data_IF_635630540418
#
_entry.id   IF_635630540418
#
_cell.length_a   1.000
_cell.length_b   1.000
_cell.length_c   1.000
_cell.angle_alpha   90.00
_cell.angle_beta   90.00
_cell.angle_gamma   90.00
#
_symmetry.space_group_name_H-M   'P 1'
#
loop_
_entity.id
_entity.type
_entity.pdbx_description
1 polymer ?
#
# COMPACT_ATOMS: atom_id res chain seq x y z
N UNK A 1 6.85 -1.55 -18.83
CA UNK A 1 5.84 -2.67 -17.59
C UNK A 1 4.91 -2.27 -16.95
N UNK A 2 3.86 -3.35 -16.89
CA UNK A 2 2.54 -2.90 -16.42
C UNK A 2 2.56 -3.65 -15.18
N UNK A 3 1.81 -2.72 -13.99
CA UNK A 3 1.17 -3.36 -13.02
C UNK A 3 -0.21 -2.92 -12.66
N UNK A 4 -0.17 -4.18 -11.80
CA UNK A 4 -1.64 -4.40 -10.76
C UNK A 4 -1.18 -4.89 -9.54
N UNK A 5 -1.69 -3.92 -8.73
CA UNK A 5 -1.70 -4.42 -7.35
C UNK A 5 -2.38 -3.02 -6.41
N UNK A 6 -1.23 -3.32 -5.50
CA UNK A 6 -0.73 -2.15 -4.00
C UNK A 6 -0.10 -1.19 -4.16
N UNK A 7 0.15 -0.67 -3.32
CA UNK A 7 1.18 1.03 -3.32
C UNK A 7 2.78 -0.24 -3.38
N UNK A 8 2.65 -1.25 -2.47
CA UNK A 8 3.75 -2.07 -3.06
C UNK A 8 4.43 -2.33 -4.22
N UNK A 9 3.35 -2.86 -5.24
CA UNK A 9 3.74 -3.10 -6.58
C UNK A 9 3.78 -2.00 -7.22
N UNK A 10 3.60 -0.95 -7.06
CA UNK A 10 3.90 0.70 -7.14
C UNK A 10 5.28 0.72 -7.02
N UNK A 11 5.79 0.98 -5.87
CA UNK A 11 6.86 0.89 -5.73
C UNK A 11 8.10 0.21 -6.11
N UNK A 12 7.95 -1.40 -6.09
CA UNK A 12 8.63 -2.40 -6.73
C UNK A 12 8.90 -2.04 -8.37
N UNK A 13 7.55 -1.76 -9.17
CA UNK A 13 7.96 -0.75 -10.42
C UNK A 13 8.61 0.22 -10.21
N UNK A 14 8.62 1.16 -9.74
CA UNK A 14 9.85 2.36 -9.69
C UNK A 14 11.22 1.82 -9.66
N UNK A 15 11.29 1.02 -8.72
CA UNK A 15 12.68 0.11 -7.90
C UNK A 15 12.98 -0.74 -9.03
N UNK A 16 12.20 -1.76 -10.12
CA UNK A 16 12.59 -2.49 -11.28
C UNK A 16 12.87 -1.38 -12.22
N UNK A 17 12.49 -0.41 -12.39
CA UNK A 17 12.41 0.47 -13.57
C UNK A 17 14.59 1.31 -13.66
N UNK A 18 14.53 1.83 -12.06
CA UNK A 18 15.56 2.67 -11.33
C UNK A 18 17.02 1.43 -11.64
N UNK A 19 17.10 0.28 -11.83
CA UNK A 19 17.79 -0.44 -11.46
C UNK A 19 18.24 -1.17 -13.10
N UNK A 20 16.92 -1.08 -13.95
CA UNK A 20 17.15 -1.93 -15.41
C UNK A 20 17.68 -0.10 -16.35
N UNK A 21 17.61 1.16 -15.33
CA UNK A 21 18.13 2.18 -16.46
C UNK A 21 19.73 2.82 -16.69
N UNK A 22 20.26 1.92 -15.92
CA UNK A 22 21.88 1.70 -16.15
C UNK A 22 22.44 0.64 -17.15
N UNK A 23 21.69 -0.02 -17.37
CA UNK A 23 21.82 -1.19 -18.52
C UNK A 23 21.23 -0.45 -19.86
N UNK A 24 20.64 0.75 -19.98
CA UNK A 24 20.26 1.35 -21.03
C UNK A 24 18.43 1.21 -21.64
N UNK A 25 18.34 0.60 -20.74
CA UNK A 25 16.62 0.31 -20.40
C UNK A 25 15.95 1.68 -20.19
N UNK A 26 14.74 2.11 -21.34
CA UNK A 26 13.77 3.08 -21.17
C UNK A 26 12.12 2.61 -20.82
N UNK A 27 11.22 3.06 -20.20
CA UNK A 27 10.02 2.87 -20.30
C UNK A 27 9.55 3.24 -21.43
N UNK A 28 8.57 2.29 -22.16
CA UNK A 28 7.86 2.55 -23.38
C UNK A 28 6.06 2.85 -23.18
N UNK A 29 5.50 3.71 -23.75
CA UNK A 29 4.03 2.99 -23.41
C UNK A 29 3.24 2.23 -24.40
N UNK A 30 4.16 1.56 -25.05
CA UNK A 30 3.31 0.65 -25.87
C UNK A 30 4.25 -0.56 -26.25
N UNK A 31 3.57 -1.99 -26.18
CA UNK A 31 4.12 -3.14 -26.03
C UNK A 31 4.70 -3.46 -27.30
N UNK A 32 4.87 -2.77 -28.13
CA UNK A 32 5.06 -3.30 -29.34
C UNK A 32 6.38 -2.73 -29.68
N UNK A 33 7.28 -2.11 -29.14
CA UNK A 33 8.66 -1.36 -28.75
C UNK A 33 8.89 -1.72 -27.58
N UNK A 34 8.57 -2.58 -27.14
CA UNK A 34 9.39 -3.13 -25.60
C UNK A 34 10.43 -4.21 -26.39
N UNK A 35 11.70 -4.11 -25.93
CA UNK A 35 12.41 -5.45 -25.61
C UNK A 35 12.24 -6.16 -24.26
N UNK A 36 11.96 -5.92 -23.41
CA UNK A 36 11.08 -6.31 -22.55
C UNK A 36 10.32 -6.06 -21.42
N UNK A 37 9.05 -6.96 -21.27
CA UNK A 37 8.01 -6.74 -20.99
C UNK A 37 7.98 -7.29 -19.40
N UNK A 38 7.77 -6.42 -18.63
CA UNK A 38 7.75 -6.83 -17.04
C UNK A 38 6.33 -7.15 -16.94
N UNK A 39 5.55 -7.51 -16.16
CA UNK A 39 3.76 -7.87 -15.93
C UNK A 39 4.16 -8.14 -14.09
N UNK A 40 3.98 -7.16 -13.28
CA UNK A 40 4.25 -6.78 -11.92
C UNK A 40 2.78 -6.97 -11.16
N UNK A 41 2.59 -7.86 -10.31
CA UNK A 41 0.83 -8.66 -10.22
C UNK A 41 1.05 -8.45 -8.69
N UNK A 42 -0.56 -8.56 -8.43
CA UNK A 42 -0.54 -8.81 -6.96
C UNK A 42 -1.41 -9.78 -6.60
N UNK A 43 -1.24 -10.74 -5.49
CA UNK A 43 -1.42 -11.67 -4.96
C UNK A 43 -3.30 -11.67 -4.35
N UNK A 44 -3.35 -10.69 -3.95
CA UNK A 44 -4.56 -10.75 -2.80
C UNK A 44 -5.63 -9.91 -3.82
N UNK A 45 -5.65 -9.45 -4.70
CA UNK A 45 -6.73 -9.04 -5.84
C UNK A 45 -7.56 -10.75 -6.37
N UNK A 46 -8.50 -10.66 -6.09
CA UNK A 46 -9.17 -11.30 -7.46
C UNK A 46 -8.62 -11.68 -8.92
N UNK A 47 -8.71 -12.66 -9.60
CA UNK A 47 -9.12 -13.14 -11.12
C UNK A 47 -6.84 -12.33 -11.14
N UNK A 48 -6.25 -12.24 -10.35
CA UNK A 48 -4.98 -11.62 -10.32
C UNK A 48 -4.08 -12.24 -11.42
N UNK A 49 -3.48 -13.95 -11.31
CA UNK A 49 -3.49 -15.03 -12.51
C UNK A 49 -3.90 -14.89 -13.61
N UNK A 50 -5.83 -15.08 -13.43
CA UNK A 50 -6.27 -14.08 -14.69
C UNK A 50 -5.81 -13.59 -15.58
N UNK A 51 -5.67 -12.46 -15.11
CA UNK A 51 -5.18 -11.02 -15.63
C UNK A 51 -4.14 -11.35 -16.23
N UNK A 52 -2.82 -11.72 -15.78
CA UNK A 52 -1.27 -12.10 -16.39
C UNK A 52 -1.50 -13.14 -17.17
N UNK A 53 -2.19 -14.31 -17.25
CA UNK A 53 -2.70 -14.67 -18.54
C UNK A 53 -2.88 -14.57 -19.51
N UNK A 54 -3.98 -13.83 -19.59
CA UNK A 54 -4.96 -12.84 -20.34
C UNK A 54 -3.81 -11.37 -21.03
N UNK A 55 -3.09 -11.30 -20.71
CA UNK A 55 -2.06 -10.12 -20.96
C UNK A 55 -1.13 -10.97 -22.02
N UNK A 56 -0.76 -12.35 -21.21
CA UNK A 56 0.45 -12.37 -21.66
C UNK A 56 0.02 -13.20 -23.39
N UNK A 57 -1.57 -13.75 -23.50
CA UNK A 57 -2.22 -13.81 -24.71
C UNK A 57 -1.79 -12.88 -25.97
N UNK A 58 -1.88 -11.27 -25.55
CA UNK A 58 -1.85 -10.30 -26.15
C UNK A 58 -1.07 -9.74 -26.48
N UNK A 59 0.25 -10.36 -25.63
CA UNK A 59 1.80 -10.08 -25.77
C UNK A 59 2.70 -11.21 -27.08
N UNK A 60 1.55 -12.01 -27.40
CA UNK A 60 2.38 -13.49 -28.29
C UNK A 60 2.77 -12.51 -29.41
N UNK A 61 2.49 -11.26 -30.23
CA UNK A 61 3.04 -10.58 -31.49
C UNK A 61 4.90 -10.08 -31.23
N UNK A 62 4.48 -9.48 -29.73
CA UNK A 62 5.74 -8.81 -29.37
C UNK A 62 6.46 -9.41 -28.95
N UNK A 63 6.20 -10.85 -28.45
CA UNK A 63 7.49 -12.17 -28.02
C UNK A 63 7.77 -12.67 -29.51
N UNK A 64 6.77 -12.86 -30.36
CA UNK A 64 7.19 -13.26 -31.68
C UNK A 64 8.13 -11.91 -32.50
N UNK A 65 8.44 -11.26 -31.86
CA UNK A 65 9.23 -10.08 -32.46
C UNK A 65 10.60 -10.01 -31.88
N UNK A 66 10.55 -10.89 -30.69
CA UNK A 66 12.32 -11.14 -30.49
C UNK A 66 12.18 -10.52 -28.64
N UNK A 67 10.68 -9.77 -27.91
CA UNK A 67 10.63 -9.53 -26.56
C UNK A 67 10.73 -10.32 -25.80
N UNK A 68 11.47 -10.35 -24.30
CA UNK A 68 11.73 -11.16 -22.94
C UNK A 68 10.13 -10.92 -22.24
N UNK A 69 9.66 -11.64 -22.02
CA UNK A 69 8.21 -11.64 -21.03
C UNK A 69 8.88 -11.96 -20.14
N UNK A 70 8.45 -11.12 -18.88
CA UNK A 70 9.06 -11.70 -17.22
C UNK A 70 7.30 -11.22 -16.53
N UNK A 71 7.35 -12.28 -15.64
CA UNK A 71 6.88 -11.80 -14.77
C UNK A 71 6.54 -11.54 -12.79
N UNK A 72 6.69 -10.72 -12.27
CA UNK A 72 6.42 -10.32 -11.24
C UNK A 72 6.04 -9.97 -9.69
N UNK A 73 6.27 -9.71 -8.81
CA UNK A 73 5.53 -9.77 -7.91
C UNK A 73 4.84 -11.04 -6.78
N UNK A 74 3.77 -10.61 -6.60
CA UNK A 74 3.46 -11.71 -5.12
C UNK A 74 2.36 -12.98 -6.09
N UNK A 75 2.28 -12.54 -7.53
CA UNK A 75 1.51 -13.73 -7.90
C UNK A 75 2.69 -14.88 -8.12
N UNK A 76 3.47 -14.42 -8.81
CA UNK A 76 4.78 -14.98 -9.53
C UNK A 76 5.55 -16.02 -8.28
N UNK A 77 5.23 -15.17 -7.26
CA UNK A 77 5.44 -15.62 -6.14
C UNK A 77 5.16 -16.55 -5.83
N UNK A 78 3.84 -16.64 -5.58
CA UNK A 78 3.09 -17.71 -5.19
C UNK A 78 2.59 -18.85 -5.95
N UNK A 79 2.47 -18.94 -7.59
CA UNK A 79 2.48 -19.38 -8.61
C UNK A 79 3.43 -19.56 -9.52
N UNK A 80 4.66 -19.39 -9.43
CA UNK A 80 5.82 -19.72 -10.56
C UNK A 80 5.56 -20.30 -11.32
N UNK A 81 6.17 -21.66 -10.64
CA UNK A 81 6.29 -23.12 -11.26
C UNK A 81 5.21 -23.01 -12.29
N UNK A 82 3.84 -23.39 -11.45
CA UNK A 82 2.88 -23.27 -12.66
C UNK A 82 2.45 -22.48 -13.60
N UNK A 83 2.66 -20.88 -13.72
CA UNK A 83 2.93 -20.22 -14.68
C UNK A 83 3.65 -20.82 -15.89
N UNK A 84 4.40 -21.02 -15.24
CA UNK A 84 6.03 -21.10 -16.76
C UNK A 84 5.69 -22.72 -16.97
N UNK A 85 5.20 -23.23 -16.70
CA UNK A 85 4.28 -24.92 -17.14
C UNK A 85 3.12 -24.19 -18.02
N UNK A 86 2.42 -23.23 -17.56
CA UNK A 86 1.14 -22.81 -18.43
C UNK A 86 1.11 -21.93 -19.11
N UNK A 87 2.41 -20.85 -18.71
CA UNK A 87 2.50 -20.42 -20.08
C UNK A 87 3.65 -20.38 -20.56
N UNK A 88 4.38 -21.07 -21.60
CA UNK A 88 5.66 -21.14 -22.00
C UNK A 88 6.43 -20.02 -22.46
N UNK A 89 5.71 -18.98 -22.76
CA UNK A 89 5.99 -17.62 -23.52
C UNK A 89 6.84 -16.47 -22.21
N UNK A 90 6.48 -17.09 -20.88
CA UNK A 90 7.16 -16.43 -19.79
C UNK A 90 8.70 -16.22 -20.00
N UNK A 91 9.61 -16.10 -20.22
CA UNK A 91 10.87 -16.41 -20.15
C UNK A 91 11.25 -16.34 -18.63
N UNK A 92 10.94 -15.60 -17.28
CA UNK A 92 11.39 -15.37 -16.31
C UNK A 92 10.38 -15.14 -15.30
N UNK A 93 10.27 -15.45 -13.88
CA UNK A 93 9.69 -15.30 -13.15
C UNK A 93 9.99 -14.52 -12.33
N UNK A 94 9.83 -13.32 -11.33
CA UNK A 94 10.64 -12.79 -10.39
C UNK A 94 9.41 -12.41 -8.73
N UNK A 95 10.46 -13.00 -7.97
CA UNK A 95 9.56 -12.74 -6.48
C UNK A 95 10.00 -11.41 -6.06
N UNK A 96 8.98 -10.95 -4.91
CA UNK A 96 8.60 -9.41 -4.85
C UNK A 96 10.15 -9.37 -3.76
N UNK A 97 10.69 -10.48 -3.28
CA UNK A 97 12.47 -10.37 -3.00
C UNK A 97 13.25 -10.61 -3.34
N UNK A 98 13.48 -10.70 -4.76
CA UNK A 98 14.55 -11.37 -5.78
C UNK A 98 14.61 -9.90 -7.30
N UNK A 99 13.90 -9.31 -7.08
CA UNK A 99 14.09 -8.12 -7.84
C UNK A 99 15.33 -7.37 -7.75
N UNK A 100 15.77 -7.27 -6.97
CA UNK A 100 17.49 -6.26 -7.14
C UNK A 100 18.27 -7.42 -7.53
N UNK A 101 17.80 -8.36 -8.37
CA UNK A 101 19.12 -9.15 -9.15
C UNK A 101 18.53 -9.32 -10.52
N UNK A 102 17.22 -8.11 -11.17
CA UNK A 102 16.52 -7.62 -12.43
C UNK A 102 17.96 -8.04 -13.61
N UNK A 103 18.74 -6.85 -12.95
CA UNK A 103 19.95 -6.59 -13.72
C UNK A 103 20.91 -8.00 -14.12
N UNK A 104 21.27 -8.92 -13.55
CA UNK A 104 22.13 -10.29 -13.44
C UNK A 104 20.92 -10.88 -14.33
N UNK A 105 19.58 -11.41 -13.79
CA UNK A 105 18.78 -11.58 -14.83
C UNK A 105 18.45 -11.99 -16.42
N UNK A 106 18.50 -10.36 -16.31
CA UNK A 106 17.91 -9.53 -17.61
C UNK A 106 19.66 -9.88 -18.81
N UNK A 107 20.74 -9.86 -18.07
CA UNK A 107 21.75 -10.02 -19.00
C UNK A 107 21.84 -11.64 -19.37
N UNK A 108 21.57 -12.36 -17.92
CA UNK A 108 21.39 -13.91 -18.09
C UNK A 108 20.49 -14.83 -19.13
N UNK A 109 19.61 -13.64 -19.28
CA UNK A 109 18.48 -14.03 -20.23
C UNK A 109 18.63 -14.32 -21.71
N UNK A 110 19.94 -12.87 -21.54
CA UNK A 110 20.44 -12.93 -23.13
C UNK A 110 21.55 -14.38 -23.58
N UNK A 111 21.91 -15.04 -22.40
CA UNK A 111 22.99 -15.94 -22.49
C UNK A 111 22.67 -17.58 -22.19
N UNK A 112 21.29 -17.55 -22.71
CA UNK A 112 20.43 -19.06 -22.26
C UNK A 112 21.15 -20.24 -21.44
N UNK A 113 20.93 -19.48 -19.79
CA UNK A 113 21.00 -19.71 -18.87
C UNK A 113 19.62 -20.04 -18.08
N UNK A 114 19.53 -21.52 -18.09
CA UNK A 114 17.94 -22.15 -18.23
C UNK A 114 17.76 -22.39 -16.90
N UNK A 115 18.06 -20.95 -15.73
CA UNK A 115 17.30 -20.62 -14.82
C UNK A 115 16.40 -19.39 -14.47
N UNK A 116 15.22 -19.86 -14.68
CA UNK A 116 14.32 -18.78 -14.91
C UNK A 116 12.92 -18.78 -13.84
N UNK A 117 13.39 -18.92 -12.68
CA UNK A 117 12.44 -19.13 -11.49
C UNK A 117 13.20 -18.17 -10.65
N UNK A 118 13.08 -17.13 -10.24
CA UNK A 118 13.92 -16.20 -9.06
C UNK A 118 12.27 -16.11 -8.03
N UNK A 119 12.79 -17.30 -7.20
CA UNK A 119 11.34 -16.48 -5.84
C UNK A 119 12.17 -17.03 -4.53
N UNK A 120 13.71 -16.79 -4.58
CA UNK A 120 14.10 -16.88 -2.98
C UNK A 120 13.88 -15.81 -2.43
N UNK A 121 13.79 -16.30 -0.97
CA UNK A 121 14.36 -15.12 0.08
C UNK A 121 15.32 -15.00 0.72
N UNK A 122 16.19 -14.00 -0.20
CA UNK A 122 17.40 -13.24 0.19
C UNK A 122 17.36 -11.87 0.60
N UNK A 123 16.77 -11.40 1.57
CA UNK A 123 16.25 -9.97 1.79
C UNK A 123 17.56 -9.28 2.11
N UNK A 124 18.38 -9.66 2.94
CA UNK A 124 19.58 -8.35 3.28
C UNK A 124 20.42 -8.04 1.89
N UNK A 125 20.57 -9.00 1.18
CA UNK A 125 21.23 -8.30 -0.39
C UNK A 125 20.46 -7.49 -1.22
N UNK A 126 19.02 -6.98 -1.05
CA UNK A 126 17.83 -6.39 -1.76
C UNK A 126 17.79 -5.09 -0.43
N UNK A 127 18.56 -5.06 0.57
CA UNK A 127 17.84 -3.61 0.93
C UNK A 127 19.13 -2.69 0.65
N UNK A 128 20.84 -2.83 0.50
CA UNK A 128 21.91 -2.60 0.12
C UNK A 128 21.84 -2.03 -1.27
N UNK A 129 20.84 -2.92 -2.16
CA UNK A 129 20.95 -2.24 -3.52
C UNK A 129 19.92 -1.60 -3.91
N UNK A 130 19.00 -1.59 -2.86
CA UNK A 130 17.80 -0.21 -3.02
C UNK A 130 18.47 1.16 -2.69
N UNK A 131 19.56 1.22 -2.47
CA UNK A 131 19.78 2.58 -1.78
C UNK A 131 20.30 3.53 -3.50
N UNK A 132 20.22 3.29 -4.57
CA UNK A 132 19.99 4.20 -5.71
C UNK A 132 18.93 4.79 -5.65
N UNK A 133 19.40 5.64 -6.08
CA UNK A 133 18.48 6.77 -6.60
C UNK A 133 17.20 6.62 -7.92
N UNK A 134 15.75 7.44 -7.76
CA UNK A 134 14.74 7.16 -8.43
C UNK A 134 14.31 8.12 -8.97
N UNK A 135 13.86 8.09 -9.95
CA UNK A 135 12.70 9.20 -10.42
C UNK A 135 11.71 8.96 -9.89
N UNK A 136 10.65 10.12 -8.91
CA UNK A 136 9.99 10.18 -8.19
C UNK A 136 8.70 10.60 -9.29
N UNK A 137 7.92 10.16 -9.63
CA UNK A 137 6.68 10.37 -11.11
C UNK A 137 6.03 11.36 -10.22
N UNK A 138 6.51 12.50 -9.35
CA UNK A 138 5.13 13.48 -8.36
C UNK A 138 5.61 13.62 -7.49
N UNK A 139 4.52 14.52 -7.08
CA UNK A 139 5.17 15.28 -5.73
C UNK A 139 5.40 15.01 -4.39
N UNK A 140 4.86 13.32 -4.42
CA UNK A 140 4.72 12.32 -3.26
C UNK A 140 5.80 11.35 -3.77
N UNK A 141 5.98 10.32 -3.28
CA UNK A 141 7.10 9.16 -2.77
C UNK A 141 6.38 8.16 -2.45
N UNK A 142 6.39 7.11 -2.65
CA UNK A 142 6.30 5.84 -1.49
C UNK A 142 7.79 5.55 -0.93
N UNK A 143 7.87 4.73 0.56
CA UNK A 143 8.88 4.59 0.97
C UNK A 143 8.92 3.24 1.55
N UNK A 144 9.59 2.07 1.00
CA UNK A 144 9.43 1.06 1.86
C UNK A 144 10.24 1.15 3.09
N UNK A 145 9.93 1.14 4.46
CA UNK A 145 10.47 0.84 5.49
C UNK A 145 10.61 -0.19 6.13
N UNK A 146 10.09 -1.47 5.70
CA UNK A 146 9.59 -3.04 6.12
C UNK A 146 9.37 -3.49 5.22
N UNK A 147 9.86 -4.87 4.93
CA UNK A 147 8.93 -5.97 4.30
C UNK A 147 8.82 -7.35 5.23
N UNK A 148 7.66 -8.45 4.11
CA UNK A 148 7.13 -9.20 5.09
C UNK A 148 6.75 -9.16 6.71
N UNK A 149 5.92 -9.98 7.35
CA UNK A 149 4.79 -9.82 8.00
C UNK A 149 4.60 -11.09 9.14
N UNK A 150 5.01 -10.83 10.19
CA UNK A 150 5.37 -11.83 11.02
C UNK A 150 3.47 -12.28 12.39
N UNK A 151 2.40 -11.67 11.48
CA UNK A 151 1.53 -11.53 12.29
C UNK A 151 0.22 -13.00 11.69
N UNK A 152 0.65 -13.95 10.76
CA UNK A 152 0.19 -15.18 10.17
C UNK A 152 -1.36 -15.11 10.37
N UNK A 153 -1.97 -13.74 10.08
CA UNK A 153 -3.74 -13.67 9.98
C UNK A 153 -3.84 -14.89 9.06
N UNK A 154 -5.07 -15.86 9.64
CA UNK A 154 -5.27 -17.16 8.89
C UNK A 154 -5.56 -16.80 7.38
N UNK A 155 -6.15 -15.50 6.96
CA UNK A 155 -6.52 -15.07 6.08
C UNK A 155 -5.59 -14.41 4.56
N UNK A 156 -4.58 -14.12 4.63
CA UNK A 156 -3.53 -13.40 4.33
C UNK A 156 -2.05 -14.34 3.85
N UNK A 157 -2.52 -14.18 2.80
CA UNK A 157 -1.25 -14.81 1.83
C UNK A 157 0.34 -13.99 2.35
N UNK A 158 0.38 -12.86 2.48
CA UNK A 158 1.51 -12.33 2.81
C UNK A 158 2.79 -13.12 3.30
N UNK A 159 2.71 -13.99 4.33
CA UNK A 159 3.99 -14.61 5.17
C UNK A 159 4.43 -15.21 4.04
N UNK A 160 3.60 -15.79 3.41
CA UNK A 160 3.99 -17.00 2.61
C UNK A 160 4.58 -16.65 0.70
N UNK A 161 4.25 -15.00 0.81
CA UNK A 161 4.44 -14.31 -0.80
C UNK A 161 5.57 -13.34 -0.46
N UNK A 162 5.54 -13.01 0.55
CA UNK A 162 6.92 -11.90 1.17
C UNK A 162 7.94 -11.94 2.40
N UNK A 163 7.43 -13.21 2.81
CA UNK A 163 8.74 -14.02 3.46
C UNK A 163 8.72 -13.26 5.35
N UNK A 164 9.63 -13.55 6.12
CA UNK A 164 9.12 -13.02 7.45
C UNK A 164 9.08 -11.18 7.57
N UNK A 165 9.13 -10.60 8.86
CA UNK A 165 9.14 -9.48 9.26
C UNK A 165 10.58 -9.02 9.17
N UNK A 166 11.11 -8.03 8.15
CA UNK A 166 12.51 -7.47 8.55
C UNK A 166 12.23 -5.45 7.51
N UNK A 167 12.69 -5.01 8.96
CA UNK A 167 12.96 -3.58 8.87
C UNK A 167 13.85 -3.15 8.29
N UNK A 168 14.06 -2.18 7.61
CA UNK A 168 15.40 -1.31 6.81
C UNK A 168 15.87 -0.14 8.11
N UNK A 169 17.26 -0.39 8.14
CA UNK A 169 17.82 0.85 9.42
C UNK A 169 17.37 2.28 8.99
N UNK A 170 17.07 3.10 10.29
CA UNK A 170 16.71 4.29 9.89
C UNK A 170 17.50 5.07 9.33
N UNK A 171 19.03 5.55 9.22
CA UNK A 171 20.26 5.64 8.19
C UNK A 171 19.83 5.37 6.73
N UNK A 172 19.06 4.11 6.20
CA UNK A 172 18.88 4.02 5.14
C UNK A 172 17.28 4.48 4.66
N UNK A 173 16.56 4.60 5.59
CA UNK A 173 15.50 5.35 4.72
C UNK A 173 15.44 6.36 4.82
N UNK A 174 16.18 7.24 5.88
CA UNK A 174 16.53 8.58 5.86
C UNK A 174 17.32 9.19 4.33
N UNK A 175 18.33 8.19 4.30
CA UNK A 175 18.64 8.78 2.84
C UNK A 175 18.32 8.56 1.91
N UNK A 176 17.10 7.74 1.54
CA UNK A 176 16.81 7.94 0.26
C UNK A 176 15.84 8.44 0.56
N UNK A 177 14.65 9.34 1.81
CA UNK A 177 14.10 10.24 1.79
C UNK A 177 14.55 11.65 1.57
N UNK A 178 15.62 11.58 1.84
CA UNK A 178 17.06 12.73 1.30
C UNK A 178 17.47 13.25 0.06
N UNK A 179 17.50 11.97 -0.63
CA UNK A 179 17.49 11.75 -1.95
C UNK A 179 15.69 12.17 -2.47
N UNK A 180 14.72 12.07 -2.20
CA UNK A 180 13.26 12.12 -2.85
C UNK A 180 13.29 13.80 -2.42
N UNK A 181 13.92 14.18 -1.40
CA UNK A 181 13.49 15.75 -0.78
C UNK A 181 14.24 16.58 -2.00
N UNK A 182 15.56 16.14 -2.70
CA UNK A 182 16.31 16.82 -3.44
C UNK A 182 15.77 17.04 -4.82
N UNK A 183 15.08 16.25 -5.16
CA UNK A 183 14.24 15.87 -6.53
C UNK A 183 13.05 16.60 -6.63
N UNK A 184 12.64 17.54 -5.28
CA UNK A 184 11.22 18.44 -5.08
C UNK A 184 10.12 17.01 -4.55
N UNK A 185 10.59 16.18 -4.03
CA UNK A 185 9.28 15.37 -3.10
C UNK A 185 8.81 16.52 -2.03
N UNK A 186 7.56 16.52 -1.45
CA UNK A 186 7.08 17.22 -0.50
C UNK A 186 6.52 16.17 0.49
N UNK A 187 5.58 15.14 0.24
CA UNK A 187 5.31 14.56 0.81
C UNK A 187 5.62 12.51 0.78
N UNK A 188 5.81 11.91 1.78
CA UNK A 188 6.52 10.64 1.60
C UNK A 188 5.22 9.90 2.44
N UNK A 189 5.11 8.81 1.72
CA UNK A 189 4.55 7.60 2.34
C UNK A 189 5.04 6.47 2.66
N UNK A 190 4.95 5.88 3.96
CA UNK A 190 5.88 5.21 4.61
C UNK A 190 5.22 3.30 4.16
N UNK A 191 6.27 2.72 3.75
CA UNK A 191 5.06 2.02 3.55
C UNK A 191 6.05 0.37 4.06
N UNK A 192 4.97 -0.74 4.01
CA UNK A 192 5.28 -1.92 4.79
C UNK A 192 3.77 -3.18 4.87
N UNK A 193 4.29 -4.02 5.08
CA UNK A 193 2.93 -4.94 4.96
C UNK A 193 2.39 -4.89 6.85
N UNK A 194 3.54 -4.30 8.11
CA UNK A 194 3.11 -4.39 9.04
C UNK A 194 3.50 -2.54 9.27
N UNK A 195 3.41 -1.58 8.65
CA UNK A 195 4.10 -0.45 8.85
C UNK A 195 4.63 -0.21 10.74
N UNK A 196 3.49 0.21 11.16
CA UNK A 196 3.75 0.25 12.62
C UNK A 196 4.16 -0.71 13.69
N UNK A 197 4.83 -1.58 12.87
CA UNK A 197 5.38 -2.73 13.91
C UNK A 197 7.53 -2.62 13.23
N UNK A 198 7.70 -1.26 12.31
CA UNK A 198 8.88 -1.17 12.05
C UNK A 198 9.31 -0.71 13.46
N UNK A 199 10.46 -1.71 13.49
CA UNK A 199 11.49 -1.20 14.45
C UNK A 199 13.26 -1.69 14.31
N UNK A 200 13.92 -0.64 14.35
CA UNK A 200 15.14 -0.74 13.59
C UNK A 200 16.58 0.56 14.31
N UNK A 201 17.46 -0.44 14.07
CA UNK A 201 18.30 0.17 14.29
C UNK A 201 18.60 1.96 14.16
N UNK A 202 18.70 2.71 15.22
CA UNK A 202 18.73 4.20 15.40
C UNK A 202 19.67 4.48 14.62
N UNK A 203 19.46 5.81 14.40
CA UNK A 203 20.73 6.87 13.16
C UNK A 203 21.99 6.88 14.23
N UNK A 204 22.99 6.55 13.91
CA UNK A 204 24.58 6.73 14.37
C UNK A 204 24.50 7.86 15.28
N UNK A 205 24.84 7.94 16.63
CA UNK A 205 24.43 8.76 17.52
C UNK A 205 23.25 9.29 18.40
N UNK A 206 22.07 8.43 18.10
CA UNK A 206 21.14 8.22 18.88
C UNK A 206 20.93 7.73 20.58
N UNK A 207 20.47 8.39 21.32
CA UNK A 207 20.64 7.96 22.83
C UNK A 207 20.20 6.76 22.85
N UNK A 208 18.77 6.06 21.70
CA UNK A 208 18.36 4.73 22.13
C UNK A 208 19.22 4.10 20.69
N UNK A 209 19.68 2.83 21.24
CA UNK A 209 19.86 1.56 20.02
C UNK A 209 19.49 1.33 18.90
N UNK A 210 17.64 1.25 19.03
CA UNK A 210 16.74 1.28 18.38
C UNK A 210 15.39 2.00 18.46
N UNK A 211 15.01 2.36 17.47
CA UNK A 211 13.72 3.49 17.05
C UNK A 211 12.49 2.40 16.55
N UNK A 212 11.32 2.71 17.37
CA UNK A 212 10.11 2.32 16.69
C UNK A 212 9.48 3.66 15.68
N UNK A 213 8.61 3.46 15.05
CA UNK A 213 7.95 4.37 14.06
C UNK A 213 7.39 5.76 14.56
N UNK A 214 7.05 5.86 15.77
CA UNK A 214 6.95 7.24 15.98
C UNK A 214 8.25 7.85 16.33
N UNK A 215 9.23 7.32 16.64
CA UNK A 215 10.61 8.08 16.34
C UNK A 215 11.26 8.09 15.05
N UNK A 216 10.63 7.53 13.77
CA UNK A 216 11.19 7.42 12.82
C UNK A 216 10.36 8.40 11.72
N UNK A 217 9.20 8.39 12.14
CA UNK A 217 8.44 9.72 11.23
C UNK A 217 8.73 11.00 12.17
N UNK A 218 8.93 11.10 13.48
CA UNK A 218 9.58 12.44 13.96
C UNK A 218 11.03 12.70 13.35
N UNK A 219 11.92 11.81 13.15
CA UNK A 219 13.21 12.32 12.31
C UNK A 219 13.02 12.40 11.07
N UNK A 220 12.20 11.86 10.55
CA UNK A 220 11.94 12.15 9.16
C UNK A 220 11.43 13.55 8.43
N UNK A 221 10.98 13.82 9.55
CA UNK A 221 10.40 15.31 9.88
C UNK A 221 10.95 16.38 9.41
N UNK A 222 12.00 16.27 10.37
CA UNK A 222 13.63 17.13 10.09
C UNK A 222 13.68 17.36 8.64
N UNK A 223 13.88 16.52 7.77
CA UNK A 223 14.60 16.73 6.49
C UNK A 223 13.49 17.90 5.99
N UNK A 224 15.16 18.77 5.45
CA UNK A 224 14.44 19.66 4.85
C UNK A 224 14.02 19.34 3.37
N UNK A 225 12.52 20.00 2.80
CA UNK A 225 11.90 19.97 1.44
C UNK A 225 10.75 18.84 1.72
N UNK A 226 10.96 17.92 3.06
CA UNK A 226 10.08 16.53 3.50
C UNK A 226 8.73 18.07 4.09
N UNK A 227 7.17 17.93 3.87
CA UNK A 227 6.42 18.97 4.77
C UNK A 227 5.07 17.70 4.63
N UNK A 228 5.14 16.62 4.44
CA UNK A 228 4.47 15.56 5.02
C UNK A 228 4.78 14.32 5.19
N UNK A 229 4.32 13.44 6.03
CA UNK A 229 4.31 11.66 6.24
C UNK A 229 3.16 11.42 6.19
N UNK A 230 3.34 10.41 5.93
CA UNK A 230 2.32 9.26 6.08
C UNK A 230 2.52 8.01 6.14
N UNK A 231 1.51 7.00 6.84
CA UNK A 231 2.06 5.58 6.52
C UNK A 231 0.54 4.96 6.22
N UNK A 232 0.41 3.82 5.70
CA UNK A 232 -0.47 2.99 5.19
C UNK A 232 0.08 1.44 6.02
N UNK A 233 -1.31 0.72 5.95
CA UNK A 233 -0.92 -0.81 6.60
C UNK A 233 -0.48 -0.82 7.91
N UNK A 234 -1.13 -0.55 8.69
CA UNK A 234 -0.76 -0.85 10.20
C UNK A 234 -1.59 -1.98 11.01
N UNK A 235 -1.24 -2.58 12.08
CA UNK A 235 -2.21 -3.78 12.92
C UNK A 235 -2.36 -3.47 14.13
N UNK A 236 -3.83 -3.61 14.84
CA UNK A 236 -3.85 -2.75 16.07
C UNK A 236 -2.54 -3.23 17.16
N UNK A 237 -2.80 -4.38 17.07
CA UNK A 237 -1.63 -4.97 18.09
C UNK A 237 -0.19 -4.20 18.41
N UNK A 238 -0.02 -3.37 17.29
CA UNK A 238 1.65 -2.51 17.44
C UNK A 238 1.37 -0.80 17.17
N UNK A 239 0.18 -0.96 17.37
CA UNK A 239 -0.35 0.57 17.99
C UNK A 239 0.35 0.72 19.30
N UNK A 240 1.86 1.70 19.30
CA UNK A 240 2.24 1.57 20.73
C UNK A 240 2.21 3.03 20.84
N UNK A 241 2.49 3.35 22.52
CA UNK A 241 1.93 4.77 22.81
C UNK A 241 2.98 6.13 22.37
N UNK A 242 4.17 5.39 21.64
CA UNK A 242 5.20 6.13 21.29
C UNK A 242 4.84 6.95 19.67
N UNK A 243 4.13 5.98 19.04
CA UNK A 243 3.20 6.22 17.77
C UNK A 243 2.39 7.09 18.16
N UNK A 244 1.38 7.06 18.95
CA UNK A 244 0.30 8.05 19.15
C UNK A 244 0.98 9.26 19.88
N UNK A 245 1.82 9.48 20.76
CA UNK A 245 2.31 10.86 20.74
C UNK A 245 2.82 11.47 19.32
N UNK A 246 3.58 10.74 18.83
CA UNK A 246 3.88 11.28 17.73
C UNK A 246 2.86 11.72 16.60
N UNK A 247 1.05 11.37 16.39
CA UNK A 247 0.62 11.85 15.74
C UNK A 247 -0.18 13.39 16.41
N UNK A 248 -0.02 13.19 18.58
CA UNK A 248 -0.12 14.66 18.85
C UNK A 248 0.88 15.86 18.63
N UNK A 249 2.21 15.28 17.90
CA UNK A 249 3.54 16.55 18.55
C UNK A 249 3.70 17.14 17.55
N UNK A 250 4.19 15.79 16.18
CA UNK A 250 4.82 16.63 15.45
C UNK A 250 3.60 16.48 13.67
N UNK A 251 3.41 17.65 13.37
CA UNK A 251 2.94 18.34 12.49
C UNK A 251 2.85 18.16 11.44
N UNK A 252 3.83 17.46 10.58
CA UNK A 252 4.62 17.01 9.85
C UNK A 252 3.63 15.43 9.69
N UNK A 253 3.17 14.77 10.04
CA UNK A 253 2.98 13.60 10.19
C UNK A 253 1.24 14.01 10.11
N UNK A 254 0.89 13.40 8.84
CA UNK A 254 -0.62 13.37 8.57
C UNK A 254 -2.07 13.30 9.03
N UNK A 255 -2.61 14.17 9.85
CA UNK A 255 -3.92 13.35 10.41
C UNK A 255 -4.41 12.37 9.83
N UNK A 256 -4.16 11.39 9.45
CA UNK A 256 -4.97 10.12 8.67
C UNK A 256 -3.86 8.64 9.79
N UNK A 257 -5.38 7.80 9.63
CA UNK A 257 -4.53 6.82 10.16
C UNK A 257 -5.43 5.35 9.70
N UNK A 258 -4.79 4.81 8.97
CA UNK A 258 -5.65 3.49 8.26
C UNK A 258 -4.89 2.21 9.39
N UNK A 259 -6.04 1.93 10.53
CA UNK A 259 -6.04 0.78 11.55
C UNK A 259 -6.73 -0.60 11.15
N UNK A 260 -6.81 -1.15 10.05
CA UNK A 260 -7.74 -2.30 9.84
C UNK A 260 -8.04 -3.03 11.18
N UNK A 261 -8.54 -3.30 11.54
CA UNK A 261 -9.59 -4.49 12.37
C UNK A 261 -10.12 -5.38 11.73
N UNK A 262 -10.85 -5.56 10.70
CA UNK A 262 -11.02 -7.13 9.90
C UNK A 262 -12.38 -6.93 9.91
N UNK A 263 -12.31 -7.32 11.63
CA UNK A 263 -14.32 -7.38 12.07
C UNK A 263 -14.65 -7.17 13.67
N UNK A 264 -15.48 -6.55 13.67
CA UNK A 264 -16.00 -6.33 15.10
C UNK A 264 -16.22 -7.72 16.29
N UNK A 265 -16.50 -8.65 15.73
CA UNK A 265 -16.74 -10.01 16.65
C UNK A 265 -15.10 -10.27 16.92
N UNK A 266 -14.94 -10.99 18.83
CA UNK A 266 -14.00 -11.27 18.66
C UNK A 266 -13.87 -12.57 18.36
N UNK A 267 -15.04 -13.49 18.16
CA UNK A 267 -14.86 -15.06 17.96
C UNK A 267 -14.27 -15.06 16.19
N UNK A 268 -14.51 -13.97 15.79
CA UNK A 268 -14.32 -13.96 14.46
C UNK A 268 -12.73 -13.79 14.60
N UNK A 269 -12.44 -12.85 15.11
CA UNK A 269 -11.37 -12.01 15.53
C UNK A 269 -10.14 -13.32 15.87
N UNK A 270 -10.24 -14.00 16.84
CA UNK A 270 -9.73 -14.82 16.69
C UNK A 270 -9.77 -15.73 16.35
N UNK A 271 -10.42 -16.45 14.93
CA UNK A 271 -10.64 -17.23 14.06
C UNK A 271 -9.22 -17.03 12.86
N UNK A 272 -9.53 -15.23 12.99
CA UNK A 272 -8.56 -14.52 12.02
C UNK A 272 -7.05 -14.68 12.25
N UNK A 273 -6.82 -15.21 14.00
CA UNK A 273 -5.52 -14.96 14.58
C UNK A 273 -5.33 -13.46 14.52
N UNK A 274 -6.00 -12.43 14.83
CA UNK A 274 -5.81 -11.34 15.01
C UNK A 274 -5.02 -10.58 15.68
N UNK A 275 -5.20 -11.84 17.19
CA UNK A 275 -4.88 -11.53 18.15
C UNK A 275 -4.94 -10.00 19.25
N UNK A 276 -6.36 -9.53 19.26
CA UNK A 276 -6.63 -8.27 19.78
C UNK A 276 -8.64 -8.28 19.65
N UNK A 277 -8.98 -7.60 20.94
CA UNK A 277 -10.42 -7.50 20.66
C UNK A 277 -11.09 -6.74 19.78
N UNK A 278 -12.22 -6.36 19.88
CA UNK A 278 -12.86 -5.15 19.50
C UNK A 278 -12.91 -3.68 20.64
N UNK A 279 -12.91 -4.62 21.97
CA UNK A 279 -12.71 -3.27 22.94
C UNK A 279 -11.02 -2.15 23.32
N UNK A 280 -10.46 -3.79 22.53
CA UNK A 280 -8.77 -3.38 22.74
C UNK A 280 -8.71 -1.85 21.44
N UNK A 281 -9.42 -2.45 20.23
CA UNK A 281 -9.34 -1.80 19.59
C UNK A 281 -9.99 -0.34 19.76
N UNK A 282 -10.84 -0.22 19.98
CA UNK A 282 -11.76 1.26 20.25
C UNK A 282 -10.79 1.96 21.40
N UNK A 283 -10.46 1.17 22.68
CA UNK A 283 -9.58 1.72 23.16
C UNK A 283 -8.15 2.53 22.79
N UNK A 284 -8.06 1.90 21.81
CA UNK A 284 -6.63 2.66 20.86
C UNK A 284 -7.29 3.45 20.01
N UNK A 285 -8.21 3.65 19.51
CA UNK A 285 -8.84 4.45 18.24
C UNK A 285 -9.28 6.08 19.77
N UNK A 286 -9.90 5.54 20.68
CA UNK A 286 -9.79 6.59 21.54
C UNK A 286 -8.43 6.99 22.25
N UNK A 287 -7.46 6.83 22.50
CA UNK A 287 -6.34 7.06 22.60
C UNK A 287 -5.66 7.82 21.66
N UNK A 288 -6.06 7.38 20.65
CA UNK A 288 -5.05 8.30 19.03
C UNK A 288 -6.25 9.31 19.22
N UNK A 289 -7.10 9.39 19.37
CA UNK A 289 -8.50 10.70 19.07
C UNK A 289 -7.66 11.69 20.06
N UNK A 290 -7.47 11.43 21.41
CA UNK A 290 -7.19 12.36 21.93
C UNK A 290 -5.83 13.22 22.25
N UNK A 291 -4.64 12.12 21.42
CA UNK A 291 -3.46 13.08 21.03
C UNK A 291 -3.93 13.68 20.16
N UNK A 292 -4.72 13.50 18.89
CA UNK A 292 -4.72 13.94 17.75
C UNK A 292 -6.25 14.19 17.50
N UNK A 293 -6.92 15.13 18.04
CA UNK A 293 -8.70 15.22 18.05
C UNK A 293 -9.15 15.71 16.42
N UNK A 294 -8.26 15.89 15.25
CA UNK A 294 -8.51 16.14 13.92
C UNK A 294 -8.38 14.78 13.30
N UNK A 295 -7.88 13.54 13.89
CA UNK A 295 -7.74 12.80 13.32
C UNK A 295 -8.83 12.13 12.34
N UNK A 296 -8.19 11.52 11.20
CA UNK A 296 -9.38 10.69 10.12
C UNK A 296 -8.50 9.15 10.50
N UNK A 297 -10.08 8.52 10.68
CA UNK A 297 -9.81 7.09 10.87
C UNK A 297 -10.04 6.20 9.19
N UNK A 298 -9.50 5.46 9.32
CA UNK A 298 -9.23 4.73 8.19
C UNK A 298 -9.28 3.09 8.68
N UNK A 299 -9.55 1.99 7.96
CA UNK A 299 -9.74 0.71 8.14
C UNK A 299 -9.91 -0.02 7.14
N UNK A 300 -9.54 -1.49 7.12
CA UNK A 300 -9.89 -2.65 6.51
C UNK A 300 -11.15 -3.75 6.89
N UNK A 301 -11.99 -4.00 6.91
CA UNK A 301 -13.13 -5.11 7.05
C UNK A 301 -13.39 -6.00 6.06
N UNK A 302 -13.79 -7.29 6.62
CA UNK A 302 -13.96 -8.41 6.22
C UNK A 302 -15.25 -9.17 6.43
N UNK A 303 -16.43 -9.03 5.55
CA UNK A 303 -17.21 -9.79 5.60
C UNK A 303 -17.46 -11.65 4.83
N UNK A 304 -18.28 -12.22 6.07
CA UNK A 304 -18.34 -13.85 5.19
C UNK A 304 -17.06 -14.39 5.46
N UNK A 305 -16.38 -14.21 6.55
CA UNK A 305 -15.16 -15.07 6.87
C UNK A 305 -15.86 -16.57 7.68
N UNK A 306 -15.19 -17.37 7.44
CA UNK A 306 -15.29 -18.60 7.91
C UNK A 306 -15.90 -19.03 9.48
N UNK A 307 -17.05 -19.41 9.90
CA UNK A 307 -18.07 -19.45 10.82
C UNK A 307 -18.58 -17.89 11.17
N UNK A 308 -18.50 -16.83 10.30
CA UNK A 308 -19.54 -15.65 11.00
C UNK A 308 -21.11 -15.76 10.62
N UNK A 309 -21.45 -15.93 12.00
CA UNK A 309 -23.04 -15.99 11.62
C UNK A 309 -23.63 -14.05 11.85
N UNK A 310 -24.48 -13.88 12.08
CA UNK A 310 -25.37 -12.78 12.25
C UNK A 310 -25.05 -12.23 12.98
N UNK A 311 -25.43 -12.64 14.37
CA UNK A 311 -24.77 -11.85 15.66
C UNK A 311 -23.47 -11.56 15.43
N UNK A 312 -21.97 -12.66 14.80
CA UNK A 312 -21.10 -11.78 14.73
C UNK A 312 -20.67 -10.61 13.61
N UNK A 313 -22.18 -10.83 12.72
CA UNK A 313 -21.96 -9.70 11.59
C UNK A 313 -22.29 -8.37 12.27
N UNK A 314 -23.59 -8.08 12.80
CA UNK A 314 -23.63 -7.26 13.46
C UNK A 314 -22.88 -6.25 14.56
N UNK A 315 -21.87 -7.38 15.00
CA UNK A 315 -20.84 -6.84 16.43
C UNK A 315 -19.77 -5.83 15.21
N UNK A 316 -20.10 -6.32 13.89
CA UNK A 316 -19.31 -5.75 12.92
C UNK A 316 -19.96 -4.54 12.93
N UNK A 317 -20.83 -5.03 12.33
CA UNK A 317 -22.05 -3.22 12.23
C UNK A 317 -21.68 -2.24 13.34
N UNK A 318 -21.70 -2.92 14.62
CA UNK A 318 -21.72 -2.31 15.99
C UNK A 318 -20.48 -1.44 15.98
N UNK A 319 -19.73 -1.84 16.13
CA UNK A 319 -18.25 -1.63 16.07
C UNK A 319 -18.02 -0.65 15.18
N UNK A 320 -18.33 -0.64 13.88
CA UNK A 320 -18.46 0.16 12.89
C UNK A 320 -19.29 1.64 13.07
N UNK A 321 -20.61 1.45 13.81
CA UNK A 321 -20.88 2.69 14.15
C UNK A 321 -20.11 3.25 15.07
N UNK A 322 -19.39 2.71 16.35
CA UNK A 322 -18.96 3.41 17.13
C UNK A 322 -17.55 4.54 16.85
N UNK A 323 -16.75 3.62 15.47
CA UNK A 323 -15.63 4.11 14.95
C UNK A 323 -15.79 5.00 14.20
N UNK A 324 -16.86 5.68 13.87
CA UNK A 324 -16.97 5.87 12.59
C UNK A 324 -15.49 6.59 11.89
N UNK A 325 -15.78 5.38 11.16
CA UNK A 325 -15.12 5.81 9.77
C UNK A 325 -14.93 7.14 8.92
N UNK A 326 -13.94 7.83 8.55
CA UNK A 326 -13.62 8.93 7.70
C UNK A 326 -13.39 7.89 6.31
N UNK A 327 -13.04 6.66 6.14
CA UNK A 327 -13.09 5.88 4.88
C UNK A 327 -12.64 4.23 5.21
N UNK A 328 -13.08 3.44 4.87
CA UNK A 328 -12.64 1.95 5.33
C UNK A 328 -12.92 1.63 3.97
N UNK A 329 -12.00 0.35 3.33
CA UNK A 329 -12.59 -0.60 2.43
C UNK A 329 -13.15 -2.28 2.60
N UNK A 330 -14.17 -2.12 2.09
CA UNK A 330 -14.70 -3.59 2.98
C UNK A 330 -14.93 -4.42 1.82
N UNK A 331 -14.98 -5.83 2.37
CA UNK A 331 -14.73 -6.78 1.37
C UNK A 331 -15.12 -8.07 1.51
N UNK A 332 -15.62 -8.74 0.48
CA UNK A 332 -16.39 -10.30 0.63
C UNK A 332 -14.78 -11.48 0.86
N UNK A 333 -15.00 -12.42 2.16
CA UNK A 333 -13.78 -12.90 2.55
C UNK A 333 -13.55 -13.91 0.99
N UNK A 334 -12.76 -13.86 0.22
CA UNK A 334 -12.06 -15.05 -0.84
C UNK A 334 -11.22 -15.67 -0.21
N UNK A 335 -11.11 -16.90 -0.34
CA UNK A 335 -10.48 -17.98 -0.22
C UNK A 335 -9.36 -17.62 -1.31
N UNK A 336 -7.88 -17.79 -0.25
CA UNK A 336 -7.06 -18.18 -0.91
C UNK A 336 -5.99 -19.43 -0.82
N UNK A 337 -5.24 -19.87 -2.19
CA UNK A 337 -4.39 -20.98 -1.92
C UNK A 337 -3.37 -20.85 -0.57
N UNK A 338 -3.15 -21.98 -0.10
CA UNK A 338 -1.77 -22.07 0.78
C UNK A 338 -2.45 -21.21 2.25
N UNK A 339 -3.83 -20.55 2.28
CA UNK A 339 -3.72 -20.12 3.62
C UNK A 339 -4.80 -21.06 4.40
N UNK A 340 -4.61 -20.94 5.94
CA UNK A 340 -5.16 -21.77 6.75
C UNK A 340 -6.98 -21.42 6.77
N UNK A 341 -7.56 -20.19 6.23
CA UNK A 341 -8.71 -19.98 6.56
C UNK A 341 -9.66 -20.44 4.69
N UNK A 342 -8.20 -21.07 4.24
CA UNK A 342 -8.95 -21.26 2.60
C UNK A 342 -9.03 -22.57 3.12
N UNK A 343 -8.88 -23.47 4.11
CA UNK A 343 -9.20 -24.89 4.55
C UNK A 343 -10.33 -24.84 5.36
N UNK A 344 -10.63 -24.02 6.50
CA UNK A 344 -11.50 -23.87 7.64
C UNK A 344 -12.92 -23.94 7.31
N UNK A 345 -13.35 -24.87 7.91
CA UNK A 345 -15.02 -25.78 8.11
C UNK A 345 -15.59 -23.89 8.06
N UNK A 346 -16.97 -24.37 7.83
CA UNK A 346 -18.56 -23.16 8.06
C UNK A 346 -17.99 -22.01 7.09
N UNK A 347 -17.87 -22.70 6.00
CA UNK A 347 -17.49 -21.07 4.42
C UNK A 347 -19.22 -20.38 4.59
N UNK A 348 -19.28 -19.44 4.64
CA UNK A 348 -20.13 -18.43 4.32
C UNK A 348 -20.70 -18.81 2.80
N UNK A 349 -22.23 -18.60 2.58
CA UNK A 349 -22.25 -18.61 1.76
C UNK A 349 -22.21 -17.12 0.77
N UNK A 350 -21.91 -17.01 -0.66
CA UNK A 350 -21.84 -16.11 -1.63
C UNK A 350 -22.39 -15.02 -1.70
N UNK A 351 -24.03 -15.27 -1.47
CA UNK A 351 -25.09 -14.63 -1.03
C UNK A 351 -24.92 -14.05 0.40
N UNK A 352 -25.29 -14.87 1.21
CA UNK A 352 -24.72 -13.91 2.41
C UNK A 352 -23.83 -12.96 2.35
N UNK A 353 -22.34 -13.39 1.85
CA UNK A 353 -21.48 -12.20 1.67
C UNK A 353 -22.09 -11.37 1.33
N UNK A 354 -22.81 -11.09 0.36
CA UNK A 354 -23.06 -10.04 -0.62
C UNK A 354 -23.91 -9.07 -0.13
N UNK A 355 -24.91 -10.08 0.58
CA UNK A 355 -25.98 -9.45 1.43
C UNK A 355 -25.15 -8.07 2.42
N UNK A 356 -24.50 -8.89 3.64
CA UNK A 356 -23.97 -8.33 4.57
C UNK A 356 -22.82 -7.34 3.67
N UNK A 357 -22.22 -7.09 2.65
CA UNK A 357 -21.25 -6.21 2.15
C UNK A 357 -22.40 -4.95 2.04
N UNK A 358 -23.10 -5.21 1.23
CA UNK A 358 -23.93 -3.72 0.81
C UNK A 358 -24.13 -3.17 2.05
N UNK A 359 -24.80 -3.69 3.19
CA UNK A 359 -25.45 -3.32 4.60
C UNK A 359 -24.30 -2.84 5.08
N UNK A 360 -22.73 -3.07 5.29
CA UNK A 360 -21.73 -2.71 5.63
C UNK A 360 -21.36 -1.23 4.53
N UNK A 361 -21.69 -1.46 3.70
CA UNK A 361 -21.16 -0.27 2.42
C UNK A 361 -21.86 0.82 2.43
N UNK A 362 -23.36 0.44 2.94
CA UNK A 362 -24.32 1.52 3.26
C UNK A 362 -23.86 2.29 4.34
N UNK A 363 -23.95 1.68 5.34
CA UNK A 363 -22.85 2.62 6.55
C UNK A 363 -21.72 3.83 6.49
N UNK A 364 -20.51 2.50 5.41
CA UNK A 364 -18.95 3.34 5.46
C UNK A 364 -19.39 4.35 4.39
N UNK A 365 -20.72 4.37 3.36
CA UNK A 365 -20.79 5.76 2.33
C UNK A 365 -21.16 6.59 3.40
N UNK A 366 -22.61 6.20 4.05
CA UNK A 366 -23.08 7.20 4.78
C UNK A 366 -21.96 8.02 6.25
N UNK A 367 -20.83 7.43 6.38
CA UNK A 367 -20.12 8.03 7.45
C UNK A 367 -19.13 8.65 6.70
N UNK A 368 -18.55 8.15 5.54
CA UNK A 368 -17.73 8.60 4.71
C UNK A 368 -18.20 10.54 4.50
N UNK A 369 -19.83 9.97 3.87
CA UNK A 369 -20.10 11.40 2.95
C UNK A 369 -20.47 12.49 4.26
N UNK A 370 -20.86 12.24 5.41
CA UNK A 370 -20.53 12.96 6.69
C UNK A 370 -19.26 13.55 6.83
N UNK A 371 -18.09 12.95 7.04
CA UNK A 371 -17.12 13.36 7.11
C UNK A 371 -16.32 14.15 5.76
N UNK A 372 -17.03 13.96 4.98
CA UNK A 372 -16.65 14.87 3.61
C UNK A 372 -17.24 16.15 3.54
N UNK A 373 -18.79 16.07 3.99
CA UNK A 373 -19.57 17.32 4.49
C UNK A 373 -19.29 17.83 5.27
N UNK A 374 -18.40 17.45 6.77
CA UNK A 374 -17.86 18.21 7.66
C UNK A 374 -16.59 18.74 7.37
N UNK A 375 -16.16 18.30 5.82
CA UNK A 375 -15.29 19.77 5.62
C UNK A 375 -15.32 20.66 4.50
N UNK A 376 -16.81 20.97 3.77
CA UNK A 376 -17.05 21.86 3.20
C UNK A 376 -16.87 22.97 4.18
N UNK A 377 -17.07 23.97 3.52
CA UNK A 377 -16.78 25.53 4.56
C UNK A 377 -15.18 25.95 4.88
N UNK A 378 -14.21 24.75 5.15
CA UNK A 378 -12.72 24.83 6.09
C UNK A 378 -12.11 25.30 5.03
N UNK A 379 -10.89 25.31 5.14
CA UNK A 379 -9.80 26.02 4.29
C UNK A 379 -8.69 24.87 4.53
N UNK A 380 -8.00 24.04 3.68
CA UNK A 380 -7.52 22.74 4.00
C UNK A 380 -6.30 23.40 3.49
N UNK A 381 -5.02 22.84 3.76
CA UNK A 381 -4.02 22.83 2.97
C UNK A 381 -3.85 21.40 1.78
N UNK A 382 -3.59 21.57 1.02
CA UNK A 382 -4.22 20.76 -0.27
C UNK A 382 -2.33 20.62 -1.72
N UNK A 383 -1.76 19.69 -1.13
CA UNK A 383 -0.85 19.29 -2.62
C UNK A 383 -0.94 18.97 -3.32
N UNK A 384 -0.93 19.92 -4.57
CA UNK A 384 -1.15 19.71 -5.86
C UNK A 384 -0.45 18.45 -6.47
N UNK A 385 -1.11 17.23 -7.08
CA UNK A 385 -0.16 16.40 -7.44
C UNK A 385 0.04 16.20 -8.96
N UNK A 386 -1.58 16.89 -9.64
CA UNK A 386 -1.74 16.48 -11.38
C UNK A 386 -2.48 17.30 -11.77
N UNK A 387 -2.34 17.35 -13.12
CA UNK A 387 -3.34 18.06 -14.13
C UNK A 387 -4.70 17.26 -13.68
N UNK A 388 -5.75 17.58 -14.30
CA UNK A 388 -7.42 17.37 -13.95
C UNK A 388 -7.83 16.89 -15.23
N UNK A 389 -8.75 16.02 -15.44
CA UNK A 389 -9.25 15.76 -16.61
C UNK A 389 -10.24 16.89 -17.75
N UNK A 390 -9.96 17.47 -16.79
CA UNK A 390 -10.46 19.27 -17.52
C UNK A 390 -9.61 19.92 -17.97
N UNK A 391 -9.71 21.18 -18.45
CA UNK A 391 -8.76 22.26 -18.82
C UNK A 391 -8.53 23.28 -18.00
N UNK A 392 -7.90 23.40 -17.54
CA UNK A 392 -7.12 24.45 -16.14
C UNK A 392 -7.53 24.26 -14.67
N UNK A 393 -8.19 22.83 -14.74
CA UNK A 393 -8.36 21.75 -13.02
C UNK A 393 -6.96 21.30 -13.09
N UNK A 394 -6.53 21.25 -11.80
CA UNK A 394 -5.71 20.44 -11.04
C UNK A 394 -6.37 19.58 -9.77
N UNK A 395 -5.68 18.38 -9.64
CA UNK A 395 -6.19 17.25 -8.79
C UNK A 395 -5.10 17.64 -7.68
N UNK A 396 -5.53 17.94 -6.29
CA UNK A 396 -4.44 17.56 -4.77
C UNK A 396 -5.29 16.51 -3.65
N UNK A 397 -4.74 16.81 -3.28
CA UNK A 397 -4.58 15.59 -1.74
C UNK A 397 -5.05 16.84 -0.44
N UNK A 398 -5.92 16.52 0.39
CA UNK A 398 -6.41 16.86 1.79
C UNK A 398 -5.08 16.49 2.25
N UNK A 399 -5.07 16.67 3.89
CA UNK A 399 -4.22 16.11 5.17
C UNK A 399 -5.12 14.57 4.98
N UNK A 400 -5.82 14.45 5.03
CA UNK A 400 -6.71 13.14 4.71
C UNK A 400 -6.88 12.26 3.80
N UNK A 401 -6.29 12.23 2.94
CA UNK A 401 -5.83 11.87 1.29
C UNK A 401 -7.52 11.95 0.52
N UNK A 402 -8.00 12.82 0.77
CA UNK A 402 -9.42 13.19 -0.07
C UNK A 402 -8.69 14.18 -1.03
N UNK A 403 -9.20 13.44 -2.59
CA UNK A 403 -9.25 14.05 -3.08
C UNK A 403 -9.34 15.57 -3.51
N UNK A 404 -8.95 16.54 -4.05
CA UNK A 404 -9.22 17.80 -3.99
C UNK A 404 -9.38 18.26 -5.45
N UNK A 405 -9.92 18.70 -6.06
CA UNK A 405 -9.92 19.26 -7.47
C UNK A 405 -10.64 20.65 -7.56
N UNK A 406 -9.56 21.51 -8.37
CA UNK A 406 -9.94 23.17 -8.09
C UNK A 406 -9.52 23.61 -9.44
N UNK A 407 -9.80 24.55 -10.02
CA UNK A 407 -8.72 25.72 -11.01
C UNK A 407 -7.80 26.35 -10.60
N UNK A 408 -6.61 25.88 -11.05
CA UNK A 408 -4.39 26.24 -10.77
C UNK A 408 -4.17 26.74 -12.10
N UNK A 409 -3.04 27.23 -11.74
CA UNK A 409 -2.41 27.03 -13.03
C UNK A 409 -1.08 25.35 -13.03
N UNK A 410 -1.28 24.81 -13.35
CA UNK A 410 -0.25 23.65 -13.76
C UNK A 410 1.15 23.96 -13.46
N UNK A 411 2.20 24.98 -13.02
CA UNK A 411 3.09 25.35 -12.62
C UNK A 411 3.11 25.32 -10.94
N UNK A 412 1.86 24.96 -10.54
CA UNK A 412 1.73 25.02 -8.80
C UNK A 412 2.36 23.73 -8.57
N UNK A 413 1.98 22.88 -9.36
CA UNK A 413 1.73 21.32 -9.11
C UNK A 413 3.16 21.02 -8.45
N UNK A 414 3.01 20.16 -7.03
CA UNK A 414 4.21 20.14 -6.50
C UNK A 414 4.10 21.24 -5.02
N UNK A 415 3.07 22.21 -5.04
CA UNK A 415 2.91 22.61 -3.68
C UNK A 415 1.45 22.80 -3.11
N UNK A 416 1.83 22.46 -1.70
CA UNK A 416 0.91 22.91 -0.92
C UNK A 416 0.57 24.28 -0.66
N UNK A 417 -1.11 24.14 -0.86
CA UNK A 417 -1.66 25.61 -1.36
C UNK A 417 -3.10 25.35 -0.29
N UNK A 418 -3.31 26.58 0.40
CA UNK A 418 -4.59 26.76 1.09
C UNK A 418 -5.71 26.58 0.00
N UNK A 419 -6.78 25.85 0.10
CA UNK A 419 -7.98 25.47 -0.21
C UNK A 419 -9.16 25.88 0.16
N UNK A 420 -10.26 26.96 0.37
CA UNK A 420 -11.80 26.74 0.72
C UNK A 420 -12.56 25.45 -0.34
N UNK A 421 -12.52 24.08 0.66
CA UNK A 421 -13.90 23.60 0.15
C UNK A 421 -14.85 24.28 -0.23
N UNK A 422 -15.40 23.78 -0.79
CA UNK A 422 -16.47 24.50 -1.19
C UNK A 422 -17.84 23.53 -1.62
N UNK A 423 -17.83 22.34 -1.82
CA UNK A 423 -18.49 20.94 -1.37
C UNK A 423 -17.69 19.43 -2.10
N UNK A 424 -18.86 18.51 -1.62
CA UNK A 424 -18.22 17.15 -2.29
C UNK A 424 -18.77 16.94 -3.67
N UNK A 425 -18.27 16.30 -4.03
CA UNK A 425 -18.84 14.79 -4.98
C UNK A 425 -19.00 13.63 -3.90
N UNK A 426 -18.67 12.58 -5.28
CA UNK A 426 -18.94 11.03 -5.02
C UNK A 426 -18.37 10.70 -4.06
N UNK A 427 -16.83 10.90 -4.36
CA UNK A 427 -15.19 10.59 -4.20
C UNK A 427 -14.25 11.37 -4.06
N UNK A 428 -14.75 12.62 -3.80
CA UNK A 428 -13.89 13.72 -4.21
C UNK A 428 -14.13 15.24 -3.39
N UNK A 429 -13.50 16.14 -3.17
CA UNK A 429 -13.50 17.12 -2.86
C UNK A 429 -13.83 18.42 -3.95
N UNK A 430 -14.41 19.38 -3.91
CA UNK A 430 -14.53 20.33 -4.94
C UNK A 430 -13.73 21.75 -4.18
N UNK A 431 -12.90 22.15 -4.33
CA UNK A 431 -12.17 23.45 -3.61
C UNK A 431 -11.78 25.02 -4.92
N UNK A 432 -11.47 25.61 -3.99
CA UNK A 432 -10.78 26.78 -4.60
C UNK A 432 -9.70 27.28 -3.54
N UNK A 433 -8.85 28.49 -4.78
CA UNK A 433 -7.82 28.55 -3.95
C UNK A 433 -8.20 29.98 -2.91
N UNK A 434 -7.79 29.46 -1.41
CA UNK A 434 -8.02 30.06 0.21
C UNK A 434 -7.82 31.53 -0.18
#
# INVERSE_FOLDING_TARGET
MKTWGCQMNVYDSERMSGLLKPLGYEVTETPADADLVILNTCHIREKAAEKVYSEIGRLREVKAGGATIAVAGCVAQAEGAEMQARAPEIDFVIGPQSYHKLPEIVARSARESGETLFTDFAVEEKFDRLAEPREPGGPSAFVTVQEGCDKFCTFCVVPYTRGVEVSRSADAITLEVRQLAQVGVREVTLLGQNVNAWHGAAPVGASAENWGLGELCRHLAQIDGIERIRFTTSHPRDMDDGLIEAFGEEPKLMPYLHLPVQSGSDRILRAMNRGHTAESYLRQIEKVRQARPDIAISGDMIVGFPGEDEAAFEETMQLTREVDYASCFSFKYSRRPGTPGATMAKQVAEEVKSERLQRLQALLNEQRAAFDEAQVGKVLPVLLEKPGRQHGQVIGKSPYLQSVFLEADASRIGEIVDVRIEGRGVNSLRGVLG
#
